data_IF_310455710062
#
_entry.id   IF_310455710062
#
_cell.length_a   1.000
_cell.length_b   1.000
_cell.length_c   1.000
_cell.angle_alpha   90.00
_cell.angle_beta   90.00
_cell.angle_gamma   90.00
#
_symmetry.space_group_name_H-M   'P 1'
#
loop_
_entity.id
_entity.type
_entity.pdbx_description
1 polymer ?
#
# COMPACT_ATOMS: atom_id res chain seq x y z
N UNK A 1 -17.67 26.33 14.38
CA UNK A 1 -16.86 25.02 14.91
C UNK A 1 -17.09 24.43 14.25
N UNK A 2 -15.95 23.91 13.28
CA UNK A 2 -16.18 22.41 12.58
C UNK A 2 -15.72 21.74 13.14
N UNK A 3 -16.62 20.35 12.73
CA UNK A 3 -16.94 19.33 12.99
C UNK A 3 -15.36 18.86 12.80
N UNK A 4 -14.68 17.81 13.49
CA UNK A 4 -13.66 17.29 12.83
C UNK A 4 -13.86 15.69 12.90
N UNK A 5 -14.01 15.11 11.38
CA UNK A 5 -14.31 13.77 11.03
C UNK A 5 -13.99 12.40 12.23
N UNK A 6 -14.63 11.98 12.37
CA UNK A 6 -14.37 11.35 13.05
C UNK A 6 -14.21 9.47 12.60
N UNK A 7 -13.73 8.98 12.93
CA UNK A 7 -12.39 8.05 12.61
C UNK A 7 -13.35 6.55 13.21
N UNK A 8 -13.29 5.20 12.45
CA UNK A 8 -13.68 4.27 13.69
C UNK A 8 -12.26 3.16 12.57
N UNK A 9 -12.15 2.26 13.51
CA UNK A 9 -10.79 1.22 13.11
C UNK A 9 -11.14 -0.31 13.81
N UNK A 10 -11.13 -1.05 12.62
CA UNK A 10 -11.28 -2.23 12.61
C UNK A 10 -10.05 -3.28 12.11
N UNK A 11 -9.78 -4.44 12.77
CA UNK A 11 -8.91 -5.42 12.31
C UNK A 11 -9.52 -6.84 11.80
N UNK A 12 -9.00 -6.84 11.10
CA UNK A 12 -9.33 -8.59 11.01
C UNK A 12 -8.27 -9.68 10.20
N UNK A 13 -7.65 -10.71 10.92
CA UNK A 13 -6.50 -11.64 10.33
C UNK A 13 -6.92 -11.96 9.21
N UNK A 14 -5.77 -11.95 8.59
CA UNK A 14 -5.82 -12.09 7.31
C UNK A 14 -4.63 -13.85 7.04
N UNK A 15 -5.26 -14.61 7.65
CA UNK A 15 -4.68 -16.16 7.00
C UNK A 15 -5.21 -17.12 6.11
N UNK A 16 -5.10 -17.93 6.20
CA UNK A 16 -5.61 -19.38 5.09
C UNK A 16 -7.00 -19.44 5.28
N UNK A 17 -7.45 -19.03 6.17
CA UNK A 17 -8.62 -19.21 6.34
C UNK A 17 -9.72 -17.80 6.06
N UNK A 18 -9.26 -16.96 6.09
CA UNK A 18 -9.80 -15.71 5.39
C UNK A 18 -10.62 -15.78 4.63
N UNK A 19 -12.18 -15.08 4.85
CA UNK A 19 -13.29 -14.95 3.74
C UNK A 19 -13.42 -13.77 4.08
N UNK A 20 -13.17 -12.80 2.12
CA UNK A 20 -14.07 -11.70 1.97
C UNK A 20 -15.54 -11.71 2.63
N UNK A 21 -16.28 -10.81 3.44
CA UNK A 21 -17.86 -10.52 3.59
C UNK A 21 -18.57 -10.34 2.53
N UNK A 22 -19.15 -10.76 2.17
CA UNK A 22 -20.32 -10.64 1.18
C UNK A 22 -21.03 -8.78 1.24
N UNK A 23 -20.84 -8.18 2.03
CA UNK A 23 -21.67 -7.18 2.58
C UNK A 23 -20.44 -5.93 2.97
N UNK A 24 -19.18 -5.79 2.84
CA UNK A 24 -18.49 -5.12 2.83
C UNK A 24 -17.19 -4.59 2.29
N UNK A 25 -16.32 -5.33 1.85
CA UNK A 25 -15.55 -5.42 0.87
C UNK A 25 -15.19 -6.07 -0.09
N UNK A 26 -15.75 -5.91 -0.94
CA UNK A 26 -15.68 -7.03 -2.30
C UNK A 26 -14.31 -5.94 -3.23
N UNK A 27 -13.78 -4.96 -2.56
CA UNK A 27 -13.06 -4.29 -3.64
C UNK A 27 -11.30 -3.90 -3.88
N UNK A 28 -10.96 -4.79 -2.36
CA UNK A 28 -9.38 -4.76 -1.79
C UNK A 28 -8.21 -5.32 -2.53
N UNK A 29 -7.53 -5.38 -2.71
CA UNK A 29 -5.94 -5.78 -3.22
C UNK A 29 -5.88 -7.42 -2.92
N UNK A 30 -6.07 -7.18 -1.45
CA UNK A 30 -6.08 -9.09 -1.05
C UNK A 30 -7.28 -9.48 -1.23
N UNK A 31 -8.58 -8.86 -1.31
CA UNK A 31 -10.11 -9.76 -1.74
C UNK A 31 -10.03 -10.48 -3.02
N UNK A 32 -9.52 -10.43 -3.65
CA UNK A 32 -9.31 -11.24 -5.08
C UNK A 32 -8.25 -12.39 -4.60
N UNK A 33 -7.37 -12.28 -4.05
CA UNK A 33 -6.36 -13.41 -3.68
C UNK A 33 -7.41 -14.24 -2.82
N UNK A 34 -8.30 -13.89 -1.97
CA UNK A 34 -9.43 -14.55 -1.22
C UNK A 34 -10.45 -14.80 -1.71
N UNK A 35 -10.51 -15.26 -2.75
CA UNK A 35 -11.61 -15.63 -3.64
C UNK A 35 -11.88 -16.92 -4.29
N UNK A 36 -13.02 -17.55 -4.86
CA UNK A 36 -13.24 -18.61 -5.59
C UNK A 36 -12.29 -19.85 -5.04
N UNK A 37 -12.35 -20.93 -6.30
CA UNK A 37 -11.84 -22.32 -6.16
C UNK A 37 -10.13 -22.27 -5.57
N UNK A 38 -9.43 -21.34 -5.69
CA UNK A 38 -8.34 -21.23 -5.44
C UNK A 38 -7.80 -20.73 -3.86
N UNK A 39 -9.04 -20.19 -3.03
CA UNK A 39 -8.80 -19.16 -2.08
C UNK A 39 -7.75 -19.31 -1.24
N UNK A 40 -8.21 -20.83 -0.64
CA UNK A 40 -7.00 -21.19 0.47
C UNK A 40 -5.77 -21.22 0.06
N UNK A 41 -5.31 -21.55 -1.40
CA UNK A 41 -3.86 -22.50 -1.99
C UNK A 41 -3.35 -20.56 -2.21
N UNK A 42 -4.27 -20.00 -2.65
CA UNK A 42 -3.47 -18.57 -2.87
C UNK A 42 -2.89 -17.98 -1.46
N UNK A 43 -3.93 -18.27 -0.74
CA UNK A 43 -3.51 -17.00 0.79
C UNK A 43 -2.52 -17.91 1.40
N UNK A 44 -2.46 -19.28 1.55
CA UNK A 44 -1.43 -20.24 1.89
C UNK A 44 -0.04 -19.96 1.46
N UNK A 45 -0.19 -19.99 -0.05
CA UNK A 45 1.18 -19.81 -0.90
C UNK A 45 1.62 -18.17 -0.83
N UNK A 46 0.28 -17.44 -0.83
CA UNK A 46 1.05 -16.02 -0.56
C UNK A 46 1.98 -15.65 1.01
N UNK A 47 1.41 -16.05 2.28
CA UNK A 47 1.81 -16.34 3.86
C UNK A 47 3.53 -16.92 3.40
N UNK A 48 3.30 -18.36 2.78
CA UNK A 48 4.54 -18.98 2.75
C UNK A 48 5.76 -18.36 2.31
N UNK A 49 5.65 -17.45 0.71
CA UNK A 49 6.43 -15.97 0.34
C UNK A 49 6.43 -15.41 0.81
N UNK A 50 6.13 -14.63 1.60
CA UNK A 50 6.37 -13.66 2.80
C UNK A 50 7.17 -14.16 3.84
N UNK A 51 6.66 -15.41 4.51
CA UNK A 51 7.49 -16.16 5.65
C UNK A 51 9.09 -16.29 5.05
N UNK A 52 9.51 -17.20 3.86
CA UNK A 52 10.48 -17.18 3.30
C UNK A 52 11.20 -16.57 2.90
N UNK A 53 10.48 -14.93 2.60
CA UNK A 53 11.32 -13.81 1.71
C UNK A 53 11.92 -13.11 3.22
N UNK A 54 11.07 -13.01 4.16
CA UNK A 54 11.24 -12.16 5.83
C UNK A 54 12.55 -13.28 6.39
N UNK A 55 12.58 -14.26 6.69
CA UNK A 55 13.73 -15.39 6.71
C UNK A 55 14.74 -15.12 5.98
N UNK A 56 14.84 -14.86 4.43
CA UNK A 56 16.03 -15.13 3.85
C UNK A 56 16.68 -13.46 4.04
N UNK A 57 15.84 -12.18 4.56
CA UNK A 57 16.61 -11.38 4.59
C UNK A 57 16.84 -10.78 5.98
N UNK A 58 16.09 -11.75 7.26
CA UNK A 58 16.54 -11.84 8.26
C UNK A 58 17.40 -13.22 8.89
N UNK A 59 18.70 -13.08 8.22
CA UNK A 59 19.93 -13.87 7.96
C UNK A 59 20.37 -14.41 9.63
N UNK A 60 20.76 -13.42 10.54
CA UNK A 60 21.35 -13.37 11.68
C UNK A 60 20.39 -14.36 12.83
N UNK A 61 21.53 -15.09 13.11
CA UNK A 61 20.58 -15.96 14.09
C UNK A 61 19.83 -17.27 13.58
N UNK A 62 19.12 -17.35 12.00
CA UNK A 62 19.02 -17.63 11.47
C UNK A 62 19.01 -18.90 10.47
N UNK A 63 19.88 -19.68 11.05
CA UNK A 63 20.66 -20.66 9.99
C UNK A 63 20.00 -21.72 9.13
N UNK A 64 18.45 -22.04 9.71
CA UNK A 64 17.54 -23.13 8.94
C UNK A 64 16.56 -21.70 7.86
N UNK A 65 16.69 -20.76 8.03
CA UNK A 65 15.58 -19.89 7.27
C UNK A 65 14.21 -19.89 7.78
N UNK A 66 13.93 -20.53 8.89
CA UNK A 66 12.52 -20.73 9.39
C UNK A 66 12.31 -20.37 10.59
N UNK A 67 12.79 -19.57 11.60
CA UNK A 67 12.90 -19.11 12.78
C UNK A 67 11.63 -17.94 12.62
N UNK A 68 11.62 -17.07 11.77
CA UNK A 68 10.48 -15.96 11.74
C UNK A 68 9.01 -16.42 11.17
N UNK A 69 8.17 -16.38 11.50
CA UNK A 69 6.74 -16.24 10.61
C UNK A 69 5.93 -14.42 10.60
N UNK A 70 5.71 -14.19 9.83
CA UNK A 70 5.05 -13.12 9.50
C UNK A 70 2.82 -13.25 9.42
N UNK A 71 2.77 -12.80 10.65
CA UNK A 71 1.26 -12.70 10.43
C UNK A 71 0.49 -11.14 10.21
N UNK A 72 -0.75 -10.98 9.13
CA UNK A 72 -0.85 -10.10 8.51
C UNK A 72 -2.47 -9.62 9.28
N UNK A 73 -2.53 -8.41 9.47
CA UNK A 73 -4.17 -8.02 9.70
C UNK A 73 -4.82 -6.76 8.87
N UNK A 74 -5.90 -7.05 8.08
CA UNK A 74 -6.33 -6.02 7.67
C UNK A 74 -6.86 -5.11 8.58
N UNK A 75 -6.77 -4.05 8.26
CA UNK A 75 -7.20 -2.70 9.07
C UNK A 75 -7.72 -1.91 8.38
N UNK A 76 -9.30 -1.54 8.47
CA UNK A 76 -9.60 -1.14 8.06
C UNK A 76 -10.62 0.21 8.55
N UNK A 77 -10.32 1.30 7.81
CA UNK A 77 -10.68 2.87 8.28
C UNK A 77 -12.18 3.31 7.62
N UNK A 78 -13.14 3.29 8.85
CA UNK A 78 -14.04 4.01 8.26
C UNK A 78 -14.41 4.85 8.43
N UNK A 79 -15.34 6.19 7.95
CA UNK A 79 -14.90 8.03 8.39
C UNK A 79 -16.76 8.33 8.58
N UNK A 80 -16.79 8.87 9.63
CA UNK A 80 -17.88 9.33 9.88
C UNK A 80 -18.01 11.07 9.50
N UNK A 81 -18.63 11.74 8.83
CA UNK A 81 -18.23 13.27 8.16
C UNK A 81 -19.16 14.14 8.93
N UNK A 82 -20.39 13.23 9.90
CA UNK A 82 -21.54 14.27 10.17
C UNK A 82 -21.38 14.33 11.54
N UNK A 83 -20.81 12.96 12.57
CA UNK A 83 -20.57 12.97 14.09
C UNK A 83 -22.10 11.74 14.38
N UNK A 84 -22.64 11.27 13.42
CA UNK A 84 -24.08 10.77 13.43
C UNK A 84 -24.04 9.46 13.81
N UNK A 85 -23.36 8.73 13.33
CA UNK A 85 -22.72 6.98 13.48
C UNK A 85 -23.12 6.50 12.03
N UNK A 86 -23.07 7.44 11.12
CA UNK A 86 -23.38 6.90 9.79
C UNK A 86 -21.66 6.62 8.99
N UNK A 87 -21.27 5.36 8.60
CA UNK A 87 -19.75 5.50 8.34
C UNK A 87 -19.48 5.51 6.95
N UNK A 88 -18.21 5.78 6.80
CA UNK A 88 -18.03 5.16 4.99
C UNK A 88 -16.84 4.22 5.09
N UNK A 89 -16.66 3.61 4.33
CA UNK A 89 -15.31 2.77 3.75
C UNK A 89 -14.04 3.67 3.76
N UNK A 90 -13.07 4.36 4.02
CA UNK A 90 -12.33 5.33 3.52
C UNK A 90 -11.50 4.47 2.53
N UNK A 91 -10.20 3.66 4.11
CA UNK A 91 -9.20 3.22 3.88
C UNK A 91 -8.94 1.97 4.05
N UNK A 92 -8.24 0.99 3.31
CA UNK A 92 -8.01 -0.35 4.12
C UNK A 92 -6.66 -0.59 3.66
N UNK A 93 -5.87 -1.14 5.11
CA UNK A 93 -4.24 -1.21 4.41
C UNK A 93 -3.89 -2.86 5.42
N UNK A 94 -2.67 -3.13 5.09
CA UNK A 94 -2.36 -4.82 5.93
C UNK A 94 -1.29 -3.81 7.11
N UNK A 95 -1.20 -4.47 8.07
CA UNK A 95 -0.78 -4.20 9.36
C UNK A 95 0.35 -5.75 9.52
N UNK A 96 1.72 -5.84 9.73
CA UNK A 96 2.21 -6.94 9.80
C UNK A 96 2.59 -6.88 11.53
N UNK A 97 2.51 -8.59 11.80
CA UNK A 97 3.05 -9.19 13.41
C UNK A 97 4.33 -9.41 12.79
N UNK A 98 5.63 -9.82 13.95
CA UNK A 98 6.62 -10.58 13.96
C UNK A 98 6.44 -11.53 14.38
N UNK A 99 6.49 -12.76 14.38
CA UNK A 99 6.39 -14.14 15.62
C UNK A 99 7.77 -14.89 15.63
N UNK A 100 8.61 -14.42 16.93
CA UNK A 100 9.73 -14.90 16.36
C UNK A 100 9.81 -16.40 17.32
N UNK A 101 9.81 -17.40 16.35
CA UNK A 101 9.76 -18.69 17.14
C UNK A 101 10.79 -19.16 17.95
N UNK A 102 11.41 -18.61 18.19
CA UNK A 102 12.92 -19.16 18.69
C UNK A 102 12.46 -18.49 20.53
N UNK A 103 12.25 -16.96 20.41
CA UNK A 103 12.25 -16.64 21.68
C UNK A 103 10.52 -16.52 22.52
N UNK A 104 9.98 -17.32 21.61
CA UNK A 104 8.28 -17.04 21.52
C UNK A 104 7.95 -15.68 21.83
N UNK A 105 8.61 -14.67 20.87
CA UNK A 105 8.26 -13.68 21.27
C UNK A 105 7.26 -13.06 19.80
N UNK A 106 6.18 -12.08 20.16
CA UNK A 106 5.53 -11.24 19.30
C UNK A 106 6.02 -9.89 18.87
N UNK A 107 5.86 -9.56 17.77
CA UNK A 107 6.79 -8.17 17.76
C UNK A 107 5.91 -7.18 16.61
N UNK A 108 5.75 -6.17 17.23
CA UNK A 108 4.81 -5.51 15.98
C UNK A 108 5.46 -4.99 14.77
N UNK A 109 4.81 -5.00 13.67
CA UNK A 109 5.34 -4.52 12.14
C UNK A 109 4.80 -3.36 12.23
N UNK A 110 5.16 -2.65 11.21
CA UNK A 110 4.94 -1.32 9.87
C UNK A 110 3.16 -1.68 9.74
N UNK A 111 2.25 -0.80 10.05
CA UNK A 111 1.06 -0.28 9.12
C UNK A 111 0.73 0.48 7.73
N UNK A 112 0.68 -0.19 6.85
CA UNK A 112 0.62 1.22 5.65
C UNK A 112 0.35 -0.09 4.62
N UNK A 113 0.68 -1.22 4.31
CA UNK A 113 1.31 -2.36 3.34
C UNK A 113 0.02 -2.33 2.60
N UNK A 114 0.29 -2.53 1.10
CA UNK A 114 -1.15 -2.87 0.31
C UNK A 114 -2.06 -1.43 0.36
N UNK A 115 -1.43 -0.44 0.83
CA UNK A 115 -2.65 0.17 0.66
C UNK A 115 -3.47 0.43 -0.31
N UNK A 116 -5.02 0.72 0.84
CA UNK A 116 -6.15 0.94 -0.71
C UNK A 116 -7.11 1.62 -0.12
N UNK A 117 -7.71 2.94 -1.05
CA UNK A 117 -8.53 4.01 -0.78
C UNK A 117 -9.67 3.96 -1.93
N UNK A 118 -10.80 4.25 -1.11
CA UNK A 118 -12.05 4.88 -2.09
C UNK A 118 -11.59 6.11 -2.52
N UNK A 119 -11.52 7.23 -1.50
CA UNK A 119 -11.27 8.90 -2.24
C UNK A 119 -9.37 8.78 -3.47
N UNK A 120 -9.21 7.38 -2.98
CA UNK A 120 -7.97 7.62 -4.14
C UNK A 120 -8.40 7.18 -5.22
N UNK A 121 -9.16 5.55 -5.04
CA UNK A 121 -9.71 5.06 -6.33
C UNK A 121 -10.56 5.78 -7.08
N UNK A 122 -11.45 6.68 -6.41
CA UNK A 122 -12.25 8.38 -7.12
C UNK A 122 -11.38 9.15 -8.15
N UNK A 123 -10.79 9.53 -7.27
CA UNK A 123 -9.75 10.71 -7.60
C UNK A 123 -8.78 9.98 -9.30
N UNK A 124 -8.43 8.85 -9.36
CA UNK A 124 -7.70 8.17 -10.20
C UNK A 124 -8.46 7.70 -10.98
N UNK A 125 -9.38 7.36 -11.02
CA UNK A 125 -10.47 6.08 -11.87
C UNK A 125 -11.55 7.01 -11.94
N UNK A 126 -11.81 8.23 -11.29
CA UNK A 126 -13.05 8.97 -11.96
C UNK A 126 -12.84 10.17 -12.00
N UNK A 127 -12.15 11.43 -11.12
CA UNK A 127 -11.99 12.39 -11.51
C UNK A 127 -10.74 12.56 -12.38
N UNK A 128 -9.93 12.43 -12.13
CA UNK A 128 -8.98 12.40 -13.11
C UNK A 128 -9.27 12.21 -14.68
N UNK A 129 -9.57 10.91 -15.01
CA UNK A 129 -10.88 10.22 -16.29
C UNK A 129 -11.08 11.46 -16.68
N UNK A 130 -12.42 11.73 -16.11
CA UNK A 130 -13.05 13.04 -16.16
C UNK A 130 -12.81 14.07 -16.57
N UNK A 131 -11.91 14.50 -15.83
CA UNK A 131 -10.78 15.82 -16.56
C UNK A 131 -10.23 15.67 -17.91
N UNK A 132 -9.59 14.82 -17.75
CA UNK A 132 -9.13 14.28 -19.58
C UNK A 132 -9.85 13.98 -20.46
N UNK A 133 -10.96 14.03 -20.20
CA UNK A 133 -12.19 13.65 -21.13
C UNK A 133 -12.19 14.51 -22.47
N UNK A 134 -11.91 14.49 -23.60
CA UNK A 134 -12.06 14.71 -24.57
C UNK A 134 -10.77 16.29 -24.60
N UNK A 135 -9.88 16.37 -23.92
CA UNK A 135 -8.73 17.44 -23.97
C UNK A 135 -7.68 16.08 -24.53
N UNK A 136 -7.09 17.65 -25.57
CA UNK A 136 -5.94 17.00 -26.56
C UNK A 136 -4.60 16.57 -25.85
N UNK A 137 -4.46 17.20 -24.44
CA UNK A 137 -3.37 16.76 -23.80
C UNK A 137 -3.55 16.15 -22.07
N UNK A 138 -2.70 15.50 -21.67
CA UNK A 138 -3.27 15.26 -20.59
C UNK A 138 -2.93 16.22 -19.57
N UNK A 139 -3.71 16.78 -18.14
CA UNK A 139 -3.40 17.24 -17.19
C UNK A 139 -4.08 17.24 -15.98
N UNK A 140 -3.73 17.57 -14.90
CA UNK A 140 -4.09 17.11 -13.94
C UNK A 140 -5.37 18.46 -12.76
N UNK A 141 -6.30 17.22 -12.43
CA UNK A 141 -6.88 18.87 -11.53
C UNK A 141 -6.40 19.89 -10.34
N UNK A 142 -6.66 20.84 -10.11
CA UNK A 142 -6.00 21.85 -9.89
C UNK A 142 -5.93 21.08 -8.10
N UNK A 143 -6.82 20.90 -7.63
CA UNK A 143 -6.98 19.67 -6.35
C UNK A 143 -6.76 18.52 -6.47
N UNK A 144 -5.97 17.99 -7.08
CA UNK A 144 -5.83 16.42 -7.51
C UNK A 144 -5.61 16.10 -6.08
N UNK A 145 -6.12 14.78 -5.47
CA UNK A 145 -5.30 14.61 -3.80
C UNK A 145 -5.36 15.49 -3.14
N UNK A 146 -5.57 16.80 -3.16
CA UNK A 146 -5.86 17.09 -1.70
C UNK A 146 -6.43 16.52 -0.67
N UNK A 147 -8.29 16.49 -1.20
CA UNK A 147 -9.04 16.03 0.19
C UNK A 147 -8.86 14.55 0.80
N UNK A 148 -8.08 13.57 -0.14
CA UNK A 148 -7.44 12.35 0.37
C UNK A 148 -6.41 12.70 1.13
N UNK A 149 -5.35 13.39 0.78
CA UNK A 149 -4.38 14.19 1.69
C UNK A 149 -4.32 14.74 3.10
N UNK A 150 -5.70 15.21 3.21
CA UNK A 150 -6.45 15.81 3.80
C UNK A 150 -6.43 14.98 4.71
N UNK A 151 -7.55 13.83 4.56
CA UNK A 151 -8.37 12.79 5.16
C UNK A 151 -6.98 12.01 5.96
N UNK A 152 -6.11 11.45 5.05
CA UNK A 152 -4.98 10.90 5.81
C UNK A 152 -4.32 11.70 6.70
N UNK A 153 -3.91 12.92 6.80
CA UNK A 153 -3.21 13.69 7.57
C UNK A 153 -3.98 13.62 8.76
N UNK A 154 -5.53 13.44 8.80
CA UNK A 154 -6.50 13.91 9.63
C UNK A 154 -6.54 12.11 10.52
N UNK A 155 -6.50 11.33 9.88
CA UNK A 155 -6.41 10.02 10.22
C UNK A 155 -5.38 9.72 11.19
N UNK A 156 -4.40 9.53 10.26
CA UNK A 156 -2.67 9.69 11.24
C UNK A 156 -2.63 10.56 12.39
N UNK A 157 -2.92 11.37 12.53
CA UNK A 157 -3.13 12.33 13.69
C UNK A 157 -4.08 12.30 14.84
N UNK A 158 -5.36 11.74 14.39
CA UNK A 158 -6.33 11.11 15.60
C UNK A 158 -6.15 10.16 16.56
N UNK A 159 -6.59 10.51 17.87
CA UNK A 159 -6.59 9.74 18.64
C UNK A 159 -6.77 8.34 18.55
N UNK A 160 -7.49 7.75 17.38
CA UNK A 160 -7.54 6.28 17.18
C UNK A 160 -6.73 5.88 16.64
N UNK A 161 -5.96 6.55 15.48
CA UNK A 161 -4.55 6.26 15.27
C UNK A 161 -3.60 5.68 16.31
N UNK A 162 -3.59 6.57 17.08
CA UNK A 162 -2.68 6.82 18.40
C UNK A 162 -2.88 5.54 19.23
N UNK A 163 -3.47 5.20 19.46
CA UNK A 163 -4.16 4.18 20.42
C UNK A 163 -3.61 3.14 19.71
N UNK A 164 -3.68 2.78 18.65
CA UNK A 164 -4.14 1.38 18.04
C UNK A 164 -2.00 1.16 16.94
N UNK A 165 -1.28 2.18 17.09
CA UNK A 165 -0.08 2.69 16.15
C UNK A 165 0.62 3.13 16.97
N UNK A 166 1.93 2.93 17.08
CA UNK A 166 2.83 3.49 17.98
C UNK A 166 3.97 4.15 17.14
N UNK A 167 3.91 4.01 15.71
CA UNK A 167 4.51 4.37 14.67
C UNK A 167 3.84 4.99 13.26
N UNK A 168 4.16 6.21 12.47
CA UNK A 168 3.53 6.14 11.44
C UNK A 168 3.90 5.17 10.46
N UNK A 169 3.04 5.05 9.44
CA UNK A 169 2.18 3.91 8.06
C UNK A 169 3.69 4.28 7.49
N UNK A 170 4.11 2.86 6.61
CA UNK A 170 4.94 3.23 5.56
C UNK A 170 3.98 2.59 4.69
N UNK A 171 4.31 2.94 3.27
CA UNK A 171 3.79 2.65 2.13
C UNK A 171 4.51 2.60 0.97
N UNK A 172 4.70 0.84 0.36
CA UNK A 172 5.54 0.52 -0.23
C UNK A 172 4.59 -0.29 -1.68
N UNK A 173 5.59 0.67 -2.53
CA UNK A 173 4.61 0.44 -3.90
C UNK A 173 5.70 0.07 -4.84
N UNK A 174 5.28 -0.19 -6.20
CA UNK A 174 5.91 -0.50 -7.30
C UNK A 174 6.26 0.61 -7.79
N UNK A 175 7.53 1.14 -8.45
CA UNK A 175 8.06 2.00 -8.89
C UNK A 175 7.24 2.38 -10.42
N UNK A 176 7.57 3.71 -10.58
CA UNK A 176 7.04 3.97 -12.08
C UNK A 176 7.87 3.53 -13.50
N UNK A 177 6.95 2.79 -13.96
CA UNK A 177 7.13 2.12 -15.76
C UNK A 177 7.60 3.36 -16.17
N UNK A 178 7.30 4.81 -16.50
CA UNK A 178 7.70 6.01 -17.34
C UNK A 178 8.57 6.90 -16.59
N UNK A 179 9.44 6.04 -15.34
CA UNK A 179 10.36 6.80 -14.73
C UNK A 179 11.93 5.95 -15.01
N UNK A 180 13.14 6.53 -15.56
CA UNK A 180 14.39 6.16 -14.96
C UNK A 180 14.68 6.01 -13.55
N UNK A 181 15.70 5.32 -12.97
CA UNK A 181 16.03 5.35 -11.56
C UNK A 181 17.32 4.87 -11.64
N UNK A 182 18.14 5.81 -11.10
CA UNK A 182 19.79 5.73 -11.02
C UNK A 182 20.40 5.17 -9.71
N UNK A 183 20.79 4.42 -9.62
CA UNK A 183 21.65 3.98 -8.52
C UNK A 183 22.45 4.66 -7.89
N UNK A 184 22.51 5.18 -6.18
CA UNK A 184 23.55 6.03 -5.56
C UNK A 184 24.30 5.05 -5.07
N UNK A 185 25.14 5.82 -4.46
CA UNK A 185 26.03 4.60 -3.46
C UNK A 185 25.64 4.86 -2.39
N UNK A 186 24.46 5.10 -1.80
CA UNK A 186 24.17 4.57 -0.57
C UNK A 186 23.27 3.21 -0.59
N UNK A 187 23.67 2.46 0.94
CA UNK A 187 23.45 1.27 1.34
C UNK A 187 22.97 1.12 2.33
N UNK A 188 21.65 0.63 2.33
CA UNK A 188 21.13 0.38 3.88
C UNK A 188 20.49 -1.45 3.91
N UNK A 189 21.61 -1.73 5.24
CA UNK A 189 21.42 -3.06 5.58
C UNK A 189 20.20 -3.86 5.18
N UNK A 190 18.76 -3.64 5.45
CA UNK A 190 17.94 -4.02 5.41
C UNK A 190 16.97 -3.57 3.68
N UNK A 191 16.54 -2.21 3.69
CA UNK A 191 16.51 -1.94 2.25
C UNK A 191 17.33 -2.02 0.81
N UNK A 192 18.77 -2.02 1.31
CA UNK A 192 19.38 -2.36 0.17
C UNK A 192 19.83 -1.06 -0.39
N UNK A 193 20.40 -0.97 -1.84
CA UNK A 193 20.85 -0.21 -2.64
C UNK A 193 19.90 0.97 -2.83
N UNK A 194 20.37 2.08 -2.51
CA UNK A 194 18.95 3.19 -2.95
C UNK A 194 19.43 3.94 -4.57
N UNK A 195 18.28 4.42 -4.87
CA UNK A 195 17.88 4.10 -6.71
C UNK A 195 17.17 6.06 -6.03
N UNK A 196 17.50 6.73 -6.92
CA UNK A 196 17.03 8.06 -7.41
C UNK A 196 16.33 8.25 -9.03
N UNK A 197 15.60 8.19 -8.98
CA UNK A 197 14.42 8.73 -10.14
C UNK A 197 14.78 9.84 -10.91
N UNK A 198 14.67 10.38 -11.63
CA UNK A 198 15.27 11.47 -13.38
C UNK A 198 13.82 12.09 -12.66
N UNK A 199 12.64 12.22 -12.51
CA UNK A 199 11.58 12.78 -12.12
C UNK A 199 10.74 12.44 -11.37
N UNK A 200 9.87 13.45 -10.89
CA UNK A 200 8.81 12.94 -10.07
C UNK A 200 7.12 12.39 -10.72
N UNK A 201 7.15 11.57 -10.09
CA UNK A 201 5.82 10.77 -10.74
C UNK A 201 4.28 11.26 -10.69
N UNK A 202 3.38 11.11 -10.92
CA UNK A 202 1.75 11.24 -10.38
C UNK A 202 1.64 10.96 -8.82
N UNK A 203 2.29 9.80 -8.72
CA UNK A 203 1.88 8.87 -7.48
C UNK A 203 2.54 9.65 -6.84
N UNK A 204 3.95 9.80 -6.76
CA UNK A 204 4.43 10.66 -5.72
C UNK A 204 3.79 12.34 -5.88
N UNK A 205 3.90 13.02 -6.34
CA UNK A 205 3.07 14.25 -6.29
C UNK A 205 1.54 13.77 -5.32
N UNK A 206 0.98 12.97 -5.92
CA UNK A 206 -0.31 12.67 -5.15
C UNK A 206 -0.06 12.33 -3.73
N UNK A 207 1.22 11.76 -3.49
CA UNK A 207 1.27 10.96 -2.01
C UNK A 207 2.39 12.30 -0.81
N UNK A 208 2.21 13.06 -1.83
CA UNK A 208 3.10 14.14 -0.96
C UNK A 208 2.07 15.22 -0.08
N UNK A 209 0.31 14.94 -1.27
CA UNK A 209 -0.32 15.74 -0.30
C UNK A 209 -1.04 15.16 0.87
N UNK A 210 -0.61 13.74 1.22
CA UNK A 210 -0.81 13.02 2.55
C UNK A 210 0.16 13.52 3.42
N UNK A 211 1.80 14.43 3.39
CA UNK A 211 2.86 14.62 3.74
C UNK A 211 3.33 14.07 4.07
N UNK A 212 3.08 12.29 3.12
CA UNK A 212 4.70 11.66 2.69
C UNK A 212 5.79 12.01 1.91
N UNK A 213 7.20 11.28 2.30
CA UNK A 213 8.41 11.75 1.50
C UNK A 213 8.22 10.14 0.82
N UNK A 214 9.17 10.25 -0.07
CA UNK A 214 9.48 8.75 -0.73
C UNK A 214 10.82 8.57 -1.03
N UNK A 215 11.60 7.42 -0.46
CA UNK A 215 12.75 7.28 -1.23
C UNK A 215 12.78 5.76 -1.94
N UNK A 216 13.75 5.50 -2.64
CA UNK A 216 13.83 3.94 -3.51
C UNK A 216 14.87 3.38 -3.16
N UNK A 217 14.40 1.95 -2.37
CA UNK A 217 15.61 0.81 -2.79
C UNK A 217 15.10 -0.21 -2.93
N UNK A 218 16.11 -1.03 -3.52
CA UNK A 218 16.38 -2.30 -3.87
C UNK A 218 16.96 -3.49 -3.01
N UNK A 219 15.86 -4.08 -1.80
CA UNK A 219 16.56 -4.47 -1.33
C UNK A 219 17.42 -5.78 -1.84
N UNK A 220 18.23 -6.64 -0.80
CA UNK A 220 19.25 -7.67 -1.81
C UNK A 220 18.23 -8.59 -1.99
N UNK A 221 18.75 -8.93 -3.25
CA UNK A 221 18.26 -10.21 -3.87
C UNK A 221 16.77 -9.85 -4.16
N UNK A 222 16.55 -8.36 -4.42
CA UNK A 222 14.86 -8.29 -5.17
C UNK A 222 15.40 -8.15 -6.58
N UNK A 223 14.49 -7.87 -8.06
CA UNK A 223 14.77 -7.97 -9.06
C UNK A 223 14.96 -6.35 -9.38
N UNK A 224 13.80 -5.46 -8.71
CA UNK A 224 13.77 -3.91 -8.50
C UNK A 224 13.62 -3.13 -7.60
N UNK A 225 13.63 -1.81 -7.81
CA UNK A 225 14.11 -1.00 -6.44
C UNK A 225 12.47 -0.32 -5.84
N UNK A 226 11.93 -0.56 -5.29
CA UNK A 226 10.52 -0.15 -4.50
C UNK A 226 10.57 1.18 -4.20
N UNK A 227 9.11 1.99 -4.37
CA UNK A 227 9.06 2.93 -3.47
C UNK A 227 8.23 2.94 -2.56
N UNK A 228 9.27 3.95 -1.36
CA UNK A 228 8.82 3.93 0.39
C UNK A 228 8.24 5.14 0.72
N UNK A 229 7.06 5.06 0.99
CA UNK A 229 6.60 6.25 1.12
C UNK A 229 6.24 6.53 2.80
N UNK A 230 6.66 7.28 3.46
CA UNK A 230 7.06 7.22 4.82
C UNK A 230 6.71 8.80 5.38
N UNK A 231 6.86 9.20 6.29
CA UNK A 231 6.62 10.34 7.69
C UNK A 231 7.87 9.70 8.48
N UNK A 232 8.44 10.63 8.69
CA UNK A 232 10.07 11.29 9.09
C UNK A 232 10.90 10.19 8.51
N UNK A 233 12.04 9.65 9.40
CA UNK A 233 13.39 9.21 9.01
C UNK A 233 13.05 7.66 8.87
N UNK A 234 13.00 7.03 7.23
CA UNK A 234 12.56 5.99 7.17
C UNK A 234 14.01 5.17 7.37
N UNK A 235 15.09 5.61 7.41
CA UNK A 235 16.09 4.78 7.72
C UNK A 235 16.60 4.43 9.36
N UNK A 236 16.08 5.48 10.50
CA UNK A 236 15.94 5.67 11.82
C UNK A 236 15.21 5.15 12.76
N UNK A 237 13.79 5.99 12.01
CA UNK A 237 12.60 5.28 13.04
C UNK A 237 12.20 3.92 13.29
N UNK A 238 12.47 3.00 12.20
CA UNK A 238 12.26 1.91 11.78
C UNK A 238 13.03 0.65 12.64
N UNK A 239 13.05 -0.35 13.00
CA UNK A 239 13.71 -1.12 13.31
C UNK A 239 13.81 -2.27 11.94
N UNK A 240 15.07 -3.01 12.12
CA UNK A 240 15.33 -4.14 10.73
C UNK A 240 14.53 -4.37 10.17
N UNK A 241 13.69 -5.49 11.52
CA UNK A 241 12.65 -6.30 11.44
C UNK A 241 11.47 -6.04 10.60
N UNK A 242 11.11 -4.74 11.37
CA UNK A 242 10.49 -3.87 10.85
C UNK A 242 10.04 -4.01 9.64
N UNK A 243 11.18 -3.33 8.85
CA UNK A 243 11.45 -2.95 7.56
C UNK A 243 11.03 -4.26 6.82
N UNK A 244 12.23 -5.40 7.34
CA UNK A 244 12.02 -6.85 6.58
C UNK A 244 10.43 -7.06 6.82
N UNK A 245 9.27 -7.10 7.80
CA UNK A 245 8.33 -7.35 7.06
C UNK A 245 7.70 -6.92 6.17
N UNK A 246 7.61 -5.07 6.05
CA UNK A 246 7.01 -4.49 5.03
C UNK A 246 7.61 -5.40 3.54
N UNK A 247 9.29 -5.32 3.49
CA UNK A 247 9.77 -5.82 2.62
C UNK A 247 9.10 -7.12 1.96
N UNK A 248 9.00 -7.94 2.65
CA UNK A 248 8.56 -9.29 2.74
C UNK A 248 6.81 -9.47 2.15
N UNK A 249 6.08 -8.94 2.88
CA UNK A 249 4.61 -8.61 2.42
C UNK A 249 4.68 -7.96 1.45
N UNK A 250 5.54 -6.88 1.10
CA UNK A 250 4.92 -6.22 -0.35
C UNK A 250 6.00 -6.49 -1.80
N UNK A 251 6.57 -7.38 -1.67
CA UNK A 251 7.86 -8.02 -2.58
C UNK A 251 7.12 -9.47 -2.79
N UNK A 252 6.24 -10.15 -2.03
CA UNK A 252 5.23 -11.18 -2.54
C UNK A 252 4.34 -10.58 -3.61
N UNK A 253 3.40 -9.60 -2.59
CA UNK A 253 2.39 -9.06 -3.51
C UNK A 253 2.62 -8.30 -5.10
N UNK A 254 3.71 -7.80 -4.79
CA UNK A 254 4.37 -6.90 -6.08
C UNK A 254 4.83 -8.39 -7.37
N UNK A 255 5.29 -9.25 -6.46
CA UNK A 255 5.27 -10.72 -7.49
C UNK A 255 4.09 -11.44 -8.17
N UNK A 256 2.95 -10.78 -7.54
CA UNK A 256 1.74 -11.14 -8.10
C UNK A 256 1.19 -10.02 -8.87
N UNK A 257 1.74 -8.77 -8.73
CA UNK A 257 0.73 -7.71 -9.13
C UNK A 257 1.40 -7.32 -10.70
N UNK A 258 2.78 -7.41 -10.92
CA UNK A 258 3.79 -7.03 -11.73
C UNK A 258 5.02 -8.04 -11.41
N UNK A 259 4.65 -8.78 -11.96
CA UNK A 259 5.99 -10.24 -12.43
C UNK A 259 7.00 -9.16 -13.24
N UNK A 260 6.35 -8.58 -14.45
CA UNK A 260 7.28 -8.12 -15.41
C UNK A 260 8.55 -7.46 -14.90
N UNK A 261 7.95 -6.63 -13.98
CA UNK A 261 9.08 -5.95 -12.92
C UNK A 261 9.85 -6.78 -11.81
N UNK A 262 8.85 -7.25 -10.89
CA UNK A 262 9.03 -7.93 -9.72
C UNK A 262 9.80 -9.61 -9.43
N UNK A 263 9.45 -9.72 -10.44
CA UNK A 263 9.55 -11.47 -10.72
C UNK A 263 10.21 -11.49 -11.98
N UNK A 264 10.99 -10.45 -12.67
CA UNK A 264 11.96 -10.86 -13.49
C UNK A 264 13.04 -11.73 -13.71
N UNK A 265 13.55 -12.46 -14.73
CA UNK A 265 14.78 -13.20 -14.17
C UNK A 265 16.26 -12.12 -14.23
N UNK A 266 16.21 -10.87 -15.04
CA UNK A 266 17.03 -9.93 -14.66
C UNK A 266 16.85 -8.98 -13.61
N UNK A 267 17.83 -8.83 -13.11
CA UNK A 267 17.82 -7.64 -11.96
C UNK A 267 18.40 -5.88 -12.40
N UNK A 268 17.69 -5.04 -11.83
CA UNK A 268 18.20 -3.41 -12.15
C UNK A 268 19.69 -3.59 -12.16
N UNK A 269 19.77 -2.78 -13.17
CA UNK A 269 21.32 -2.11 -13.03
C UNK A 269 21.38 -1.03 -12.56
N UNK A 270 22.46 -0.45 -13.27
CA UNK A 270 23.06 1.19 -12.53
C UNK A 270 21.16 1.97 -12.79
N UNK A 271 21.36 1.85 -14.34
CA UNK A 271 20.02 2.71 -14.62
C UNK A 271 19.20 1.49 -14.97
N UNK A 272 17.88 1.68 -14.48
CA UNK A 272 17.03 1.38 -14.49
C UNK A 272 15.25 1.65 -14.78
N UNK A 273 15.09 1.32 -15.94
CA UNK A 273 13.60 1.56 -16.29
C UNK A 273 12.52 0.05 -16.41
N UNK A 274 11.87 0.60 -15.40
CA UNK A 274 10.66 -0.80 -15.39
C UNK A 274 10.05 -1.31 -16.93
N UNK A 275 9.39 -2.07 -17.07
CA UNK A 275 8.59 -2.43 -18.56
C UNK A 275 7.24 -3.11 -18.18
N UNK A 276 6.46 -3.08 -18.04
CA UNK A 276 5.24 -3.90 -17.63
C UNK A 276 4.97 -5.13 -19.07
N UNK A 277 5.59 -4.74 -20.36
CA UNK A 277 5.59 -5.54 -21.39
C UNK A 277 7.32 -6.61 -21.32
N UNK A 278 8.00 -6.61 -20.36
CA UNK A 278 8.87 -7.47 -20.22
C UNK A 278 8.23 -8.94 -20.37
N UNK A 279 8.73 -9.81 -21.13
CA UNK A 279 8.41 -11.36 -21.57
C UNK A 279 9.42 -12.05 -20.80
N UNK A 280 10.52 -11.57 -20.27
CA UNK A 280 11.52 -12.33 -19.31
C UNK A 280 11.77 -12.39 -17.78
N UNK A 281 10.34 -13.34 -17.67
CA UNK A 281 9.78 -12.96 -16.26
C UNK A 281 9.23 -14.67 -15.76
N UNK A 282 9.03 -14.98 -14.41
CA UNK A 282 8.21 -15.99 -14.04
C UNK A 282 6.88 -15.65 -13.61
N UNK A 283 6.12 -16.76 -13.38
CA UNK A 283 4.90 -16.29 -12.76
C UNK A 283 4.98 -17.26 -11.03
N UNK A 284 3.99 -16.47 -10.46
CA UNK A 284 3.79 -17.19 -9.01
C UNK A 284 2.79 -18.12 -9.16
N UNK A 285 2.61 -19.01 -8.00
CA UNK A 285 1.68 -20.64 -8.36
C UNK A 285 0.23 -19.80 -7.68
N UNK A 286 0.10 -18.48 -7.96
CA UNK A 286 -1.20 -18.17 -7.61
C UNK A 286 -1.55 -17.30 -7.86
N UNK A 287 -3.06 -17.64 -8.30
CA UNK A 287 -4.34 -17.65 -9.12
C UNK A 287 -4.74 -15.84 -8.89
N UNK A 288 -4.62 -15.03 -9.97
CA UNK A 288 -4.76 -13.61 -9.74
C UNK A 288 -5.26 -13.02 -11.02
N UNK A 289 -6.59 -12.43 -10.63
CA UNK A 289 -7.23 -11.79 -11.69
C UNK A 289 -6.96 -10.42 -11.63
N UNK A 290 -6.06 -9.64 -12.49
CA UNK A 290 -5.61 -8.33 -13.10
C UNK A 290 -6.55 -7.52 -13.54
N UNK A 291 -7.59 -8.61 -14.46
CA UNK A 291 -8.46 -7.52 -15.26
C UNK A 291 -10.08 -7.21 -13.90
N UNK A 292 -10.01 -7.85 -13.37
CA UNK A 292 -11.38 -7.95 -12.21
C UNK A 292 -10.60 -6.54 -11.52
N UNK A 293 -9.45 -7.19 -11.23
CA UNK A 293 -8.61 -5.86 -9.90
C UNK A 293 -8.89 -4.70 -10.46
N UNK A 294 -8.85 -4.41 -11.78
CA UNK A 294 -8.75 -2.51 -12.66
C UNK A 294 -10.71 -2.82 -12.60
N UNK A 295 -11.29 -3.67 -12.91
CA UNK A 295 -12.54 -2.95 -12.97
C UNK A 295 -13.39 -2.81 -11.52
N UNK A 296 -12.86 -3.65 -10.48
CA UNK A 296 -13.04 -3.04 -9.02
C UNK A 296 -12.46 -2.01 -8.54
N UNK A 297 -11.60 -1.36 -8.88
CA UNK A 297 -10.85 0.39 -8.82
C UNK A 297 -12.16 0.80 -8.83
N UNK A 298 -12.35 1.15 -10.49
CA UNK A 298 -13.75 1.61 -11.43
C UNK A 298 -14.98 1.50 -10.28
N UNK A 299 -14.89 0.72 -10.02
CA UNK A 299 -16.43 0.73 -9.42
C UNK A 299 -16.40 1.08 -7.88
N UNK A 300 -15.07 1.01 -7.02
CA UNK A 300 -14.66 1.61 -5.96
C UNK A 300 -14.85 3.11 -6.22
N UNK A 301 -14.41 3.67 -7.18
CA UNK A 301 -14.55 4.93 -7.31
C UNK A 301 -15.63 5.41 -7.35
N UNK A 302 -16.23 5.15 -8.46
CA UNK A 302 -17.64 5.25 -8.53
C UNK A 302 -18.83 5.33 -7.10
N UNK A 303 -18.38 4.46 -6.54
CA UNK A 303 -19.21 3.91 -4.78
C UNK A 303 -19.05 4.82 -4.43
N UNK A 304 -17.74 5.32 -4.23
CA UNK A 304 -17.24 6.82 -3.57
C UNK A 304 -17.98 7.78 -4.20
N UNK A 305 -17.82 8.55 -5.04
CA UNK A 305 -18.40 9.33 -5.89
C UNK A 305 -19.52 9.29 -5.31
N UNK A 306 -20.71 8.34 -5.48
CA UNK A 306 -22.24 8.11 -5.04
C UNK A 306 -22.29 8.25 -3.94
N UNK A 307 -21.75 7.57 -3.05
CA UNK A 307 -22.11 7.36 -1.60
C UNK A 307 -21.06 8.57 -0.86
N UNK A 308 -19.82 8.94 -0.94
CA UNK A 308 -19.09 9.95 -0.30
C UNK A 308 -18.94 11.41 -0.75
N UNK A 309 -18.51 11.24 -2.36
CA UNK A 309 -18.25 12.68 -2.66
C UNK A 309 -19.34 13.84 -2.66
N UNK A 310 -20.68 13.18 -3.84
CA UNK A 310 -21.42 13.64 -3.63
C UNK A 310 -22.27 13.91 -2.86
N UNK A 311 -22.72 13.35 -1.82
CA UNK A 311 -23.35 13.61 -0.78
C UNK A 311 -22.88 14.32 0.34
N UNK A 312 -21.77 14.62 0.29
CA UNK A 312 -21.29 15.28 1.46
C UNK A 312 -20.16 16.24 0.67
N UNK A 313 -20.34 16.77 -0.81
CA UNK A 313 -19.39 17.34 -1.17
C UNK A 313 -19.00 19.39 -0.72
N UNK A 314 -20.14 19.86 -0.69
CA UNK A 314 -19.66 21.12 0.07
C UNK A 314 -19.35 21.10 1.57
N UNK A 315 -19.67 20.00 2.62
CA UNK A 315 -18.70 19.91 3.97
C UNK A 315 -17.15 19.05 3.46
N UNK A 316 -16.90 18.11 2.38
CA UNK A 316 -15.62 17.92 2.32
C UNK A 316 -14.93 19.34 1.87
N UNK A 317 -15.39 20.01 1.22
CA UNK A 317 -14.33 20.56 0.51
C UNK A 317 -14.24 22.30 1.39
N UNK A 318 -15.40 22.22 2.30
CA UNK A 318 -15.10 23.77 3.40
C UNK A 318 -14.14 22.75 4.36
N UNK A 319 -14.61 21.22 4.81
CA UNK A 319 -13.70 21.29 6.09
C UNK A 319 -12.00 20.81 5.32
N UNK A 320 -11.78 20.30 3.99
CA UNK A 320 -10.49 20.06 3.41
C UNK A 320 -9.89 21.35 3.21
N UNK A 321 -10.57 22.59 2.89
CA UNK A 321 -9.86 24.06 2.99
C UNK A 321 -9.37 24.49 4.65
N UNK A 322 -10.43 24.44 5.41
CA UNK A 322 -9.81 24.98 6.39
C UNK A 322 -8.66 24.05 7.38
N UNK A 323 -8.46 22.78 7.31
CA UNK A 323 -7.57 21.48 7.40
C UNK A 323 -6.08 22.28 6.78
N UNK A 324 -6.47 22.59 5.69
CA UNK A 324 -5.31 23.00 4.99
C UNK A 324 -4.70 24.73 5.35
N UNK A 325 -5.10 25.15 6.39
CA UNK A 325 -4.94 26.37 7.35
C UNK A 325 -4.06 25.84 7.93
#
# INVERSE_FOLDING_TARGET
MNKEFTFTLKSICLDENYHPSVNTRITTNFANLARGDYRQSNLRNALAMINNRFNALARWDNPTGNRYSVELEIVSIDIDVEGNGEYFPSIEVLKTNIVDKKTNQRLEGIVGNNFSSYVRDYDFSVLLQEHNRNQAKFSIPDNFGELHGNIFKAFINSDIYKSNFDKPPVICLSVSDNKTYHRTANQHPVLGVEYQPNESSLTEQYFKKMGLQVRYFMPPNSAAPFAFYHVGDLLNDYTNLELISTISTMETFQKIYRPEIYNANTTAGESYKPDLKNMDHSLTQIVYDREERSALASDQGKFAEEHFIKPYQRTLEQWSVQYAK
#
